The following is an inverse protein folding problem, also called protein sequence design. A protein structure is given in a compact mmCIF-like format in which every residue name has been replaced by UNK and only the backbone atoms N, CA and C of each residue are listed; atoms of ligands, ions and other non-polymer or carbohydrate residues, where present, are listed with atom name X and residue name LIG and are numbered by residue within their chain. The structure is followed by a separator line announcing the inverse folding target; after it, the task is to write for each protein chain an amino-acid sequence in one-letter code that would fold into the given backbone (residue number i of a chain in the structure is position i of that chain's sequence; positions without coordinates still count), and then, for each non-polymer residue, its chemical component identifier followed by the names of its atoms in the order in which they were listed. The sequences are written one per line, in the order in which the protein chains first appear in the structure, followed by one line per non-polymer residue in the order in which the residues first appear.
data_IF_541764527050
#
_entry.id   IF_541764527050
#
_cell.length_a   1.000
_cell.length_b   1.000
_cell.length_c   1.000
_cell.angle_alpha   90.00
_cell.angle_beta   90.00
_cell.angle_gamma   90.00
#
_symmetry.space_group_name_H-M   'P 1'
#
loop_
_entity.id
_entity.type
_entity.pdbx_description
1 polymer ?
#
# COMPACT_ATOMS: atom_id res chain seq x y z
N UNK A 1 6.32 0.15 -13.41
CA UNK A 1 5.86 -1.42 -13.56
C UNK A 1 6.55 -1.45 -14.54
N UNK A 2 6.02 -0.76 -16.06
CA UNK A 2 6.50 -1.09 -17.28
C UNK A 2 8.11 -2.16 -17.71
N UNK A 3 8.85 -1.71 -16.96
CA UNK A 3 10.09 -2.19 -17.25
C UNK A 3 10.25 -3.64 -16.35
N UNK A 4 9.40 -4.05 -14.94
CA UNK A 4 9.41 -5.63 -15.09
C UNK A 4 8.91 -6.35 -16.03
N UNK A 5 7.80 -6.20 -16.71
CA UNK A 5 7.05 -7.03 -17.57
C UNK A 5 7.72 -6.76 -18.68
N UNK A 6 8.72 -6.12 -18.92
CA UNK A 6 9.78 -6.16 -20.87
C UNK A 6 10.53 -7.16 -20.08
N UNK A 7 11.02 -7.13 -18.76
CA UNK A 7 12.93 -7.46 -18.83
C UNK A 7 12.62 -8.74 -17.76
N UNK A 8 11.73 -9.23 -17.06
CA UNK A 8 11.69 -9.97 -15.79
C UNK A 8 11.48 -11.21 -17.16
N UNK A 9 11.79 -12.32 -16.23
CA UNK A 9 11.68 -13.75 -16.55
C UNK A 9 9.86 -14.15 -15.44
N UNK A 10 9.46 -14.16 -16.54
CA UNK A 10 7.87 -14.53 -15.80
C UNK A 10 7.71 -15.81 -15.51
N UNK A 11 6.80 -16.22 -14.37
CA UNK A 11 6.51 -17.38 -14.04
C UNK A 11 5.44 -18.32 -14.63
N UNK A 12 5.15 -19.39 -14.55
CA UNK A 12 3.70 -19.59 -15.16
C UNK A 12 2.30 -19.66 -14.10
N UNK A 13 1.45 -19.68 -15.25
CA UNK A 13 0.27 -19.63 -14.85
C UNK A 13 0.01 -20.48 -13.33
N UNK A 14 0.33 -21.59 -13.33
CA UNK A 14 -0.22 -22.47 -12.48
C UNK A 14 0.79 -22.30 -11.18
N UNK A 15 2.17 -21.79 -11.67
CA UNK A 15 2.76 -21.04 -10.04
C UNK A 15 1.86 -20.23 -9.30
N UNK A 16 1.51 -19.37 -10.49
CA UNK A 16 1.18 -17.78 -9.78
C UNK A 16 0.08 -18.02 -8.82
N UNK A 17 -1.34 -18.39 -9.67
CA UNK A 17 -2.23 -19.11 -9.28
C UNK A 17 -3.21 -19.95 -8.30
N UNK A 18 -1.72 -21.36 -8.19
CA UNK A 18 -2.24 -22.78 -7.59
C UNK A 18 -0.96 -22.69 -6.76
N UNK A 19 -0.01 -22.23 -6.68
CA UNK A 19 1.20 -22.15 -5.83
C UNK A 19 0.82 -21.29 -4.44
N UNK A 20 0.51 -21.95 -3.35
CA UNK A 20 0.36 -21.42 -1.90
C UNK A 20 1.67 -21.24 -0.89
N UNK A 21 2.28 -19.85 -0.85
CA UNK A 21 3.56 -20.72 0.15
C UNK A 21 2.95 -20.15 2.00
N UNK A 22 3.42 -21.32 2.60
CA UNK A 22 3.40 -21.19 4.02
C UNK A 22 4.84 -20.57 5.07
N UNK A 23 5.40 -19.39 4.44
CA UNK A 23 6.77 -19.53 4.53
C UNK A 23 6.84 -19.26 6.50
N UNK A 24 5.51 -18.46 7.13
CA UNK A 24 5.49 -18.54 8.35
C UNK A 24 5.46 -20.10 9.23
N UNK A 25 5.49 -20.93 8.75
CA UNK A 25 4.92 -22.43 9.21
C UNK A 25 3.75 -22.52 10.28
N UNK A 26 2.52 -21.54 9.97
CA UNK A 26 1.15 -21.82 10.74
C UNK A 26 0.70 -23.31 10.53
N UNK A 27 -0.64 -23.01 11.51
CA UNK A 27 -0.76 -24.53 11.10
C UNK A 27 -1.54 -24.95 10.53
N UNK A 28 -2.55 -24.01 9.56
CA UNK A 28 -2.96 -24.60 8.24
C UNK A 28 -2.76 -23.51 7.11
N UNK A 29 -2.54 -23.71 5.84
CA UNK A 29 -2.78 -23.12 4.89
C UNK A 29 -3.63 -22.01 4.66
N UNK A 30 -4.96 -22.16 5.10
CA UNK A 30 -5.98 -21.34 5.48
C UNK A 30 -5.55 -19.89 6.40
N UNK A 31 -5.09 -19.97 7.49
CA UNK A 31 -4.65 -19.47 8.14
C UNK A 31 -3.23 -18.03 7.50
N UNK A 32 -2.37 -19.36 7.07
CA UNK A 32 -1.07 -17.93 6.15
C UNK A 32 -2.07 -17.34 5.17
N UNK A 33 -2.59 -18.23 4.24
CA UNK A 33 -3.62 -16.82 3.52
C UNK A 33 -3.76 -15.74 4.29
N UNK A 34 -5.02 -15.44 5.54
CA UNK A 34 -5.28 -14.69 5.84
C UNK A 34 -4.65 -13.90 6.44
N UNK A 35 -3.53 -14.67 7.26
CA UNK A 35 -2.06 -13.62 7.47
C UNK A 35 -1.78 -13.10 6.44
N UNK A 36 -1.36 -13.43 5.15
CA UNK A 36 -0.86 -12.82 4.05
C UNK A 36 -2.24 -11.64 3.47
N UNK A 37 -3.44 -11.98 3.31
CA UNK A 37 -4.54 -10.88 2.96
C UNK A 37 -4.11 -9.60 3.89
N UNK A 38 -3.74 -9.95 5.62
CA UNK A 38 -3.74 -8.31 6.29
C UNK A 38 -3.53 -7.31 5.77
N UNK A 39 -1.82 -7.29 5.08
CA UNK A 39 -1.24 -5.93 4.39
C UNK A 39 -2.83 -5.55 2.79
N UNK A 40 -3.47 -6.44 2.11
CA UNK A 40 -4.11 -5.96 1.25
C UNK A 40 -5.52 -5.30 2.04
N UNK A 41 -6.06 -5.72 3.03
CA UNK A 41 -7.15 -5.51 4.13
C UNK A 41 -6.91 -3.81 4.33
N UNK A 42 -5.46 -3.59 5.06
CA UNK A 42 -5.36 -2.36 5.33
C UNK A 42 -5.26 -1.36 4.41
N UNK A 43 -4.88 -1.50 2.78
CA UNK A 43 -4.64 -0.74 1.76
C UNK A 43 -6.04 -0.32 1.90
N UNK A 44 -7.39 -0.28 2.19
CA UNK A 44 -8.27 -0.21 1.94
C UNK A 44 -8.50 1.22 2.92
N UNK A 45 -7.99 1.17 4.43
CA UNK A 45 -8.36 1.70 5.56
C UNK A 45 -8.74 3.46 5.28
N UNK A 46 -7.89 4.15 4.63
CA UNK A 46 -7.99 5.03 3.95
C UNK A 46 -9.18 5.50 2.61
N UNK A 47 -10.03 4.94 2.41
CA UNK A 47 -11.03 4.76 1.82
C UNK A 47 -12.36 5.91 2.60
N UNK A 48 -12.22 6.39 3.53
CA UNK A 48 -13.03 7.28 3.84
C UNK A 48 -12.28 9.05 3.54
N UNK A 49 -11.07 8.91 3.49
CA UNK A 49 -10.73 10.37 3.54
C UNK A 49 -11.43 11.40 2.57
N UNK A 50 -12.00 11.38 1.84
CA UNK A 50 -12.98 12.00 1.37
C UNK A 50 -14.01 12.74 2.33
N UNK A 51 -14.47 12.06 3.35
CA UNK A 51 -15.47 12.58 4.40
C UNK A 51 -14.94 13.39 5.40
N UNK A 52 -13.39 13.39 5.78
CA UNK A 52 -12.41 14.71 6.31
C UNK A 52 -12.71 15.64 5.84
N UNK A 53 -13.08 15.85 4.21
CA UNK A 53 -13.01 17.11 3.79
C UNK A 53 -14.19 17.29 3.30
N UNK A 54 -15.39 17.02 3.84
CA UNK A 54 -16.79 16.84 3.22
C UNK A 54 -17.26 17.90 3.15
N UNK A 55 -17.02 19.27 4.37
CA UNK A 55 -17.14 21.12 4.36
C UNK A 55 -17.05 21.67 3.62
N UNK A 56 -15.37 21.03 3.05
CA UNK A 56 -15.05 21.81 1.63
C UNK A 56 -15.29 21.60 0.23
N UNK A 57 -16.04 20.51 0.55
CA UNK A 57 -16.31 19.93 -1.03
C UNK A 57 -17.92 20.38 -1.13
N UNK A 58 -18.00 21.38 -2.42
CA UNK A 58 -18.99 21.51 -3.11
C UNK A 58 -19.85 20.25 -3.71
N UNK A 59 -21.27 20.25 -3.20
CA UNK A 59 -22.21 18.80 -2.96
C UNK A 59 -21.97 17.73 -2.61
N UNK A 60 -21.46 17.61 -1.57
CA UNK A 60 -21.15 16.70 -0.50
C UNK A 60 -21.74 15.41 -0.71
N UNK A 61 -23.17 15.44 -0.63
CA UNK A 61 -24.17 14.47 -0.58
C UNK A 61 -24.23 13.84 -1.85
N UNK A 62 -23.38 14.06 -3.19
CA UNK A 62 -23.17 13.26 -4.11
C UNK A 62 -21.63 13.24 -4.81
N UNK A 63 -20.89 14.56 -4.29
CA UNK A 63 -19.20 14.53 -4.84
C UNK A 63 -18.47 12.92 -4.19
N UNK A 64 -18.90 13.09 -2.68
CA UNK A 64 -18.11 12.20 -1.67
C UNK A 64 -18.50 10.77 -2.09
N UNK A 65 -19.64 10.18 -2.00
CA UNK A 65 -19.89 8.51 -2.81
C UNK A 65 -19.25 8.08 -4.07
N UNK A 66 -19.35 8.99 -4.80
CA UNK A 66 -19.20 8.79 -6.01
C UNK A 66 -17.59 9.11 -6.32
N UNK A 67 -16.84 9.72 -5.14
CA UNK A 67 -15.20 10.35 -5.86
C UNK A 67 -14.82 8.52 -4.41
N UNK A 68 -15.48 8.30 -3.62
CA UNK A 68 -15.04 6.77 -2.70
C UNK A 68 -15.09 5.82 -4.01
N UNK A 69 -16.26 5.51 -4.46
CA UNK A 69 -16.59 4.98 -5.40
C UNK A 69 -15.40 4.52 -6.45
N UNK A 70 -15.01 6.02 -7.14
CA UNK A 70 -14.09 5.91 -8.13
C UNK A 70 -12.70 5.83 -7.53
N UNK A 71 -12.54 5.90 -5.96
CA UNK A 71 -11.14 5.85 -5.45
C UNK A 71 -10.89 4.23 -5.65
N UNK A 72 -11.90 3.35 -4.74
CA UNK A 72 -11.45 2.54 -4.96
C UNK A 72 -11.67 1.61 -6.20
N UNK A 73 -12.34 1.51 -7.56
CA UNK A 73 -12.11 1.37 -8.91
C UNK A 73 -10.71 1.84 -9.46
N UNK A 74 -10.39 2.82 -9.51
CA UNK A 74 -9.10 3.40 -9.88
C UNK A 74 -7.85 3.01 -8.97
N UNK A 75 -7.69 2.85 -7.57
CA UNK A 75 -6.81 2.14 -6.88
C UNK A 75 -6.60 0.92 -6.95
N UNK A 76 -7.90 0.22 -6.81
CA UNK A 76 -8.00 -1.52 -6.39
C UNK A 76 -7.59 -1.67 -8.05
N UNK A 77 -8.21 -1.64 -9.40
CA UNK A 77 -7.57 -1.86 -10.67
C UNK A 77 -5.79 -2.06 -11.15
N UNK A 78 -5.33 -0.29 -10.48
CA UNK A 78 -4.11 -0.27 -10.67
C UNK A 78 -3.14 -1.26 -9.44
N UNK A 79 -3.48 -1.18 -7.97
CA UNK A 79 -3.13 -2.21 -7.53
C UNK A 79 -3.26 -3.49 -7.88
N UNK A 80 -3.65 -4.02 -8.86
CA UNK A 80 -4.15 -5.43 -8.92
C UNK A 80 -3.37 -5.90 -9.84
N UNK A 81 -3.32 -4.47 -11.33
CA UNK A 81 -2.44 -5.22 -11.78
C UNK A 81 -0.96 -4.94 -11.76
N UNK A 82 -0.61 -4.17 -10.68
CA UNK A 82 0.70 -4.07 -10.03
C UNK A 82 1.12 -5.51 -9.40
N UNK A 83 0.22 -5.86 -8.38
CA UNK A 83 0.32 -7.05 -7.72
C UNK A 83 0.70 -8.58 -8.79
N UNK A 84 -0.10 -8.87 -9.98
CA UNK A 84 0.11 -9.37 -11.14
C UNK A 84 1.02 -9.08 -11.67
N UNK A 85 1.64 -8.44 -11.93
CA UNK A 85 2.84 -8.06 -12.31
C UNK A 85 4.03 -8.55 -11.45
N UNK A 86 4.22 -7.67 -10.32
CA UNK A 86 4.88 -8.39 -8.86
C UNK A 86 5.37 -10.43 -8.57
N UNK A 87 4.02 -10.58 -9.15
CA UNK A 87 4.11 -12.26 -9.02
C UNK A 87 4.17 -13.17 -10.29
N UNK A 88 3.96 -12.58 -11.24
CA UNK A 88 4.63 -12.86 -12.28
C UNK A 88 6.02 -12.65 -12.86
N UNK A 89 6.80 -11.66 -12.17
CA UNK A 89 8.28 -11.12 -12.02
C UNK A 89 8.86 -11.56 -11.18
N UNK A 90 8.49 -12.17 -9.78
CA UNK A 90 9.30 -12.72 -8.50
C UNK A 90 9.69 -13.91 -9.41
N UNK A 91 10.76 -14.16 -9.21
CA UNK A 91 11.73 -15.08 -9.49
C UNK A 91 12.53 -16.55 -8.17
N UNK A 92 12.89 -15.16 -7.67
CA UNK A 92 13.64 -15.70 -6.09
C UNK A 92 12.73 -15.52 -5.14
N UNK A 93 11.52 -15.93 -4.42
CA UNK A 93 10.80 -15.45 -3.49
C UNK A 93 11.67 -15.60 -2.06
N UNK A 94 12.47 -16.86 -1.71
CA UNK A 94 12.91 -16.54 -0.69
C UNK A 94 14.13 -15.86 -0.46
N UNK A 95 15.07 -15.63 -1.79
CA UNK A 95 16.24 -14.70 -2.16
C UNK A 95 15.78 -13.60 -1.54
N UNK A 96 14.72 -13.02 -2.43
CA UNK A 96 13.89 -11.67 -1.87
C UNK A 96 13.66 -11.16 -0.30
N UNK A 97 13.28 -12.49 0.51
CA UNK A 97 12.99 -12.21 1.88
C UNK A 97 13.90 -12.56 2.51
N UNK A 98 15.24 -13.28 2.03
CA UNK A 98 16.54 -12.68 2.69
C UNK A 98 17.49 -11.54 1.95
N UNK A 99 17.03 -10.64 1.22
CA UNK A 99 17.57 -9.74 1.03
C UNK A 99 17.99 -8.87 2.30
N UNK A 100 19.56 -8.10 2.29
CA UNK A 100 20.12 -7.22 2.93
C UNK A 100 19.10 -5.97 2.49
N UNK A 101 18.52 -5.82 1.76
CA UNK A 101 17.32 -4.65 1.96
C UNK A 101 16.59 -4.25 3.09
N UNK A 102 16.02 -5.40 3.60
CA UNK A 102 14.89 -5.50 4.19
C UNK A 102 13.63 -5.84 3.97
N UNK A 103 13.56 -5.14 2.56
CA UNK A 103 12.07 -4.77 1.96
C UNK A 103 12.10 -5.73 0.28
N UNK A 104 11.55 -7.20 0.53
CA UNK A 104 11.36 -7.96 -0.62
C UNK A 104 10.91 -7.50 -2.13
N UNK A 105 10.32 -6.42 -2.07
CA UNK A 105 9.89 -5.66 -3.14
C UNK A 105 11.05 -5.22 -4.23
N UNK A 106 11.90 -4.60 -3.51
CA UNK A 106 13.03 -4.25 -3.93
C UNK A 106 14.07 -5.35 -4.38
N UNK A 107 14.29 -6.06 -3.89
CA UNK A 107 14.97 -7.39 -4.77
C UNK A 107 14.33 -7.75 -5.56
N UNK A 108 12.98 -8.02 -5.67
CA UNK A 108 12.20 -8.36 -7.14
C UNK A 108 12.67 -7.05 -7.85
N UNK A 109 12.88 -6.19 -7.99
CA UNK A 109 12.82 -4.75 -8.72
C UNK A 109 14.48 -5.63 -9.17
N UNK A 110 15.39 -5.68 -8.54
CA UNK A 110 16.48 -5.71 -8.94
C UNK A 110 16.59 -7.02 -9.88
N UNK A 111 16.05 -8.52 -9.28
CA UNK A 111 15.78 -9.29 -9.63
C UNK A 111 15.59 -9.31 -11.56
N UNK A 112 14.38 -8.85 -11.40
CA UNK A 112 13.45 -8.13 -12.55
C UNK A 112 13.87 -7.61 -13.77
N UNK A 113 14.83 -6.21 -13.40
CA UNK A 113 15.42 -5.02 -14.18
C UNK A 113 16.88 -5.42 -14.86
N UNK A 114 17.37 -6.70 -13.96
CA UNK A 114 19.01 -6.98 -13.82
C UNK A 114 19.64 -5.35 -13.77
N UNK A 115 19.48 -4.77 -13.35
CA UNK A 115 20.08 -3.44 -13.50
C UNK A 115 19.39 -2.59 -12.13
N UNK A 116 20.98 -2.07 -11.14
CA UNK A 116 21.13 -1.24 -10.27
C UNK A 116 20.12 0.42 -10.58
N UNK A 117 20.43 1.01 -11.22
CA UNK A 117 19.65 2.13 -11.52
C UNK A 117 18.52 2.11 -12.14
N UNK A 118 17.93 0.71 -12.81
CA UNK A 118 16.60 0.59 -13.19
C UNK A 118 16.05 0.14 -11.59
N UNK A 119 16.47 -0.45 -10.86
CA UNK A 119 15.76 -0.83 -9.56
C UNK A 119 15.23 -0.12 -8.66
N UNK A 120 16.35 0.72 -8.59
CA UNK A 120 16.72 2.28 -7.68
C UNK A 120 15.77 3.19 -8.39
N UNK A 121 15.61 3.62 -9.66
CA UNK A 121 14.68 4.79 -9.93
C UNK A 121 13.16 4.03 -9.67
N UNK A 122 12.86 2.92 -9.82
CA UNK A 122 11.79 2.22 -9.65
C UNK A 122 10.70 2.44 -8.47
N UNK A 123 12.28 2.30 -7.38
CA UNK A 123 12.07 2.37 -5.94
C UNK A 123 11.96 3.57 -5.43
N UNK A 124 12.48 4.69 -5.88
CA UNK A 124 12.76 6.08 -5.55
C UNK A 124 10.78 6.81 -6.00
N UNK A 125 11.01 6.15 -7.08
CA UNK A 125 9.36 7.04 -7.10
C UNK A 125 8.22 6.76 -6.19
N UNK A 126 8.61 5.14 -6.05
CA UNK A 126 7.56 4.51 -4.36
C UNK A 126 7.91 5.42 -3.06
N UNK A 127 8.85 5.69 -3.18
CA UNK A 127 9.46 6.22 -1.60
C UNK A 127 9.25 7.38 -1.55
N UNK A 128 9.09 8.68 -2.95
CA UNK A 128 7.95 9.16 -2.65
C UNK A 128 6.85 9.82 -2.71
N UNK A 129 6.18 8.66 -3.28
CA UNK A 129 4.87 8.94 -3.46
C UNK A 129 4.20 8.68 -1.67
N UNK A 130 4.76 7.37 -1.05
CA UNK A 130 5.08 7.07 0.06
C UNK A 130 5.11 8.25 1.46
N UNK A 131 6.32 8.86 0.97
CA UNK A 131 6.64 10.49 1.28
C UNK A 131 5.93 11.31 1.87
N UNK A 132 4.76 11.08 0.04
CA UNK A 132 3.55 12.36 0.10
C UNK A 132 2.76 11.92 1.17
N UNK A 133 2.19 10.60 0.95
CA UNK A 133 1.22 9.88 1.67
C UNK A 133 1.36 10.10 2.86
N UNK A 134 2.29 9.95 3.82
CA UNK A 134 2.66 10.25 5.18
C UNK A 134 2.61 11.24 5.66
N UNK A 135 2.90 12.56 4.62
CA UNK A 135 2.76 14.03 4.74
C UNK A 135 1.48 14.44 5.01
N UNK A 136 0.35 13.73 3.69
CA UNK A 136 -0.70 14.03 3.95
C UNK A 136 -1.37 13.17 5.37
N UNK A 137 -1.20 11.93 5.78
CA UNK A 137 -2.08 11.68 6.67
C UNK A 137 -1.71 12.45 8.34
N UNK A 138 -0.52 12.60 8.35
CA UNK A 138 0.03 13.51 9.27
C UNK A 138 -0.79 14.93 9.69
N UNK A 139 -1.06 15.86 8.15
CA UNK A 139 -1.56 17.06 8.24
C UNK A 139 -3.02 16.32 8.75
N UNK A 140 -3.78 15.56 8.63
CA UNK A 140 -4.72 15.03 8.36
C UNK A 140 -5.32 14.76 10.15
N UNK A 141 -4.70 13.74 10.56
CA UNK A 141 -4.31 13.05 12.16
C UNK A 141 -4.25 14.72 12.88
N UNK A 142 -3.29 15.22 12.75
CA UNK A 142 -3.06 16.68 13.25
C UNK A 142 -4.49 17.51 13.74
N UNK A 143 -4.94 17.64 12.40
CA UNK A 143 -6.15 18.52 12.34
C UNK A 143 -7.37 17.58 13.29
N UNK A 144 -7.41 16.62 13.33
CA UNK A 144 -8.69 15.70 13.94
C UNK A 144 -8.06 15.34 15.39
N UNK A 145 -7.14 15.57 16.26
CA UNK A 145 -6.34 15.51 17.41
C UNK A 145 -6.27 16.88 17.79
N UNK A 146 -6.14 17.73 17.16
CA UNK A 146 -6.61 19.42 17.33
C UNK A 146 -7.83 19.09 17.87
N UNK A 147 -8.66 19.10 17.08
CA UNK A 147 -10.37 19.18 17.02
C UNK A 147 -10.54 18.47 18.74
N UNK A 148 -10.10 17.32 18.78
CA UNK A 148 -10.69 16.27 19.89
C UNK A 148 -9.82 17.15 21.31
N UNK A 149 -9.00 17.86 21.13
CA UNK A 149 -7.99 18.32 22.43
C UNK A 149 -9.34 19.38 22.82
N UNK A 150 -9.60 20.18 21.36
CA UNK A 150 -10.56 21.17 21.70
C UNK A 150 -11.72 21.22 22.88
N UNK A 151 -12.45 19.96 22.33
CA UNK A 151 -13.69 19.03 23.06
C UNK A 151 -13.27 18.46 24.24
N UNK A 152 -12.05 18.85 24.74
CA UNK A 152 -11.55 18.18 25.89
C UNK A 152 -11.31 16.24 26.07
N UNK A 153 -11.73 15.84 25.19
CA UNK A 153 -11.47 14.47 24.11
C UNK A 153 -10.16 13.49 24.99
N UNK A 154 -9.34 14.38 24.94
CA UNK A 154 -7.31 13.36 25.50
C UNK A 154 -6.93 13.71 26.26
N UNK A 155 -6.30 13.47 27.27
CA UNK A 155 -5.52 13.45 28.05
C UNK A 155 -4.69 14.85 27.89
N UNK A 156 -4.23 15.54 28.78
CA UNK A 156 -3.67 16.84 28.82
C UNK A 156 -3.84 18.13 27.28
N UNK A 157 -5.19 17.91 27.54
CA UNK A 157 -6.20 18.28 26.20
C UNK A 157 -5.49 20.11 26.38
N UNK A 158 -5.35 20.85 27.53
CA UNK A 158 -4.43 22.30 27.45
C UNK A 158 -3.64 22.32 27.01
N UNK A 159 -2.23 21.35 26.80
CA UNK A 159 -0.79 21.44 26.22
C UNK A 159 -1.36 21.08 24.58
N UNK A 160 -2.45 20.32 23.85
CA UNK A 160 -2.44 19.86 22.34
C UNK A 160 -3.63 20.88 22.05
N UNK A 161 -4.01 21.59 22.64
CA UNK A 161 -5.69 22.53 22.52
C UNK A 161 -4.64 24.04 22.07
N UNK A 162 -3.63 24.24 21.62
CA UNK A 162 -2.62 25.65 21.56
C UNK A 162 -2.24 25.48 20.21
N UNK A 163 -2.66 25.99 19.09
CA UNK A 163 -2.03 26.15 17.72
C UNK A 163 -0.75 27.14 17.84
#
# INVERSE_FOLDING_TARGET
MIPLVAKAHHRSKKEVFEEFLNGGKFSSQGLSWFVGLSGTAFAFGGGDASVHMAEECANAESAIPKAMMFTVAINGSLGFGMLMNMLFCSNDIPGALASRSGFPFMEIFLQGTRSMGGALAMTSVLLFAAGCSVFGMLAATSRQFWSFSRDKGVPFWRLWSKV
#
